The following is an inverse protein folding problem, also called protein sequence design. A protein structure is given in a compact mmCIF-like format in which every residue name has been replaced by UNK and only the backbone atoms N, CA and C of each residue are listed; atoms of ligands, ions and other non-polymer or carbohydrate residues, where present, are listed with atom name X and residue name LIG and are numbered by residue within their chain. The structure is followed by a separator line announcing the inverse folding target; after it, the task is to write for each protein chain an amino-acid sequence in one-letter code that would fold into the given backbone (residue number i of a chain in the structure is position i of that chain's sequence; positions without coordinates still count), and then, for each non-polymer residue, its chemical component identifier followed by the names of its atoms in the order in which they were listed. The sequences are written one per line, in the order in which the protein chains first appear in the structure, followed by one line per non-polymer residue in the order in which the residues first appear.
data_IF_915172977580
#
_entry.id   IF_915172977580
#
_cell.length_a   1.000
_cell.length_b   1.000
_cell.length_c   1.000
_cell.angle_alpha   90.00
_cell.angle_beta   90.00
_cell.angle_gamma   90.00
#
_symmetry.space_group_name_H-M   'P 1'
#
loop_
_entity.id
_entity.type
_entity.pdbx_description
1 polymer ?
#
# COMPACT_ATOMS: atom_id res chain seq x y z
N UNK A 1 10.24 -12.23 -5.01
CA UNK A 1 9.37 -11.25 -4.15
C UNK A 1 8.48 -10.61 -5.48
N UNK A 2 9.43 -10.13 -6.36
CA UNK A 2 8.79 -9.34 -7.42
C UNK A 2 8.00 -9.51 -8.57
N UNK A 3 7.58 -11.18 -8.63
CA UNK A 3 6.97 -11.46 -9.57
C UNK A 3 5.89 -11.34 -8.95
N UNK A 4 5.14 -11.98 -7.91
CA UNK A 4 3.87 -11.90 -7.34
C UNK A 4 3.55 -10.27 -7.62
N UNK A 5 4.16 -9.63 -7.32
CA UNK A 5 3.98 -8.23 -7.13
C UNK A 5 3.65 -7.78 -8.36
N UNK A 6 4.20 -7.73 -9.47
CA UNK A 6 4.23 -7.17 -10.51
C UNK A 6 3.13 -7.74 -11.34
N UNK A 7 2.54 -9.15 -11.05
CA UNK A 7 1.21 -9.80 -11.39
C UNK A 7 0.12 -9.13 -10.33
N UNK A 8 -0.18 -8.60 -9.49
CA UNK A 8 -0.97 -8.17 -8.65
C UNK A 8 -1.40 -7.39 -9.38
N UNK A 9 0.00 -5.77 -9.29
CA UNK A 9 -0.49 -4.78 -9.84
C UNK A 9 -0.84 -4.74 -11.54
N UNK A 10 -0.18 -5.41 -12.01
CA UNK A 10 -0.81 -5.91 -13.66
C UNK A 10 -2.11 -6.40 -13.81
N UNK A 11 -2.92 -7.29 -12.79
CA UNK A 11 -4.24 -8.00 -13.17
C UNK A 11 -5.49 -7.15 -12.36
N UNK A 12 -4.72 -5.92 -11.45
CA UNK A 12 -5.74 -5.43 -10.83
C UNK A 12 -5.37 -3.95 -10.83
N UNK A 13 -5.07 -3.78 -11.93
CA UNK A 13 -4.66 -2.20 -12.51
C UNK A 13 -6.05 -1.75 -12.97
N UNK A 14 -6.75 -2.28 -13.25
CA UNK A 14 -8.28 -1.08 -13.27
C UNK A 14 -8.78 -0.61 -11.93
N UNK A 15 -8.85 -1.80 -10.75
CA UNK A 15 -8.87 -1.34 -9.75
C UNK A 15 -8.20 -0.91 -8.73
N UNK A 16 -6.81 -0.97 -8.74
CA UNK A 16 -5.66 0.61 -8.54
C UNK A 16 -6.14 1.62 -8.74
N UNK A 17 -6.32 1.82 -10.15
CA UNK A 17 -6.55 3.66 -10.78
C UNK A 17 -7.85 3.60 -10.22
N UNK A 18 -8.85 2.66 -10.50
CA UNK A 18 -10.37 3.50 -9.54
C UNK A 18 -10.08 3.56 -8.14
N UNK A 19 -9.41 3.35 -7.88
CA UNK A 19 -9.72 3.27 -5.89
C UNK A 19 -8.48 4.63 -5.41
N UNK A 20 -7.73 4.64 -6.58
CA UNK A 20 -6.62 5.66 -6.36
C UNK A 20 -6.80 7.17 -6.42
N UNK A 21 -7.02 7.08 -7.94
CA UNK A 21 -7.25 7.95 -8.73
C UNK A 21 -8.79 8.38 -9.38
N UNK A 22 -10.04 7.52 -8.93
CA UNK A 22 -10.95 7.22 -9.46
C UNK A 22 -11.58 7.17 -10.58
N UNK A 23 -12.64 7.22 -11.44
CA UNK A 23 -13.07 6.26 -12.67
C UNK A 23 -12.62 7.20 -14.04
N UNK A 24 -12.59 8.80 -13.75
CA UNK A 24 -11.50 9.29 -14.75
C UNK A 24 -10.53 8.97 -15.24
N UNK A 25 -10.09 8.04 -14.81
CA UNK A 25 -8.02 7.90 -15.20
C UNK A 25 -8.23 6.29 -15.69
N UNK A 26 -9.88 5.57 -15.49
CA UNK A 26 -9.48 4.36 -16.40
C UNK A 26 -8.55 4.02 -17.19
N UNK A 27 -8.48 4.70 -17.92
CA UNK A 27 -7.91 4.48 -19.27
C UNK A 27 -6.50 4.57 -18.88
N UNK A 28 -5.91 4.86 -18.00
CA UNK A 28 -4.57 4.87 -17.27
C UNK A 28 -4.17 2.80 -16.91
N UNK A 29 -5.13 2.33 -16.75
CA UNK A 29 -4.91 0.97 -16.64
C UNK A 29 -3.86 0.42 -17.16
N UNK A 30 -4.05 0.15 -18.30
CA UNK A 30 -2.95 -0.55 -19.61
C UNK A 30 -1.68 -0.17 -19.23
N UNK A 31 -1.28 0.86 -18.65
CA UNK A 31 0.25 1.67 -18.85
C UNK A 31 0.31 1.32 -17.34
N UNK A 32 -0.26 1.01 -16.22
CA UNK A 32 0.30 0.50 -15.50
C UNK A 32 0.32 -1.25 -15.48
N UNK A 33 -0.68 -1.40 -16.10
CA UNK A 33 -0.54 -2.85 -16.61
C UNK A 33 1.16 -3.51 -17.21
N UNK A 34 1.48 -2.53 -18.19
CA UNK A 34 2.74 -2.37 -19.28
C UNK A 34 3.86 -2.17 -18.28
N UNK A 35 3.76 -1.12 -17.43
CA UNK A 35 4.94 -0.60 -16.15
C UNK A 35 5.13 -1.87 -15.14
N UNK A 36 3.93 -2.79 -14.61
CA UNK A 36 4.06 -4.11 -13.55
C UNK A 36 5.05 -4.71 -14.43
N UNK A 37 4.51 -5.67 -15.38
CA UNK A 37 5.38 -5.90 -16.58
C UNK A 37 6.93 -5.82 -16.47
N UNK A 38 7.31 -4.89 -16.58
CA UNK A 38 8.32 -3.69 -16.73
C UNK A 38 8.95 -3.66 -15.66
N UNK A 39 8.54 -4.17 -14.43
CA UNK A 39 9.32 -3.73 -13.56
C UNK A 39 9.59 -5.40 -12.81
N UNK A 40 9.11 -6.69 -13.37
CA UNK A 40 9.56 -7.84 -13.12
C UNK A 40 10.64 -7.95 -14.01
N UNK A 41 10.76 -7.61 -15.05
CA UNK A 41 11.84 -8.04 -16.47
C UNK A 41 13.19 -7.52 -15.76
N UNK A 42 12.48 -5.87 -15.51
CA UNK A 42 13.53 -4.76 -14.74
C UNK A 42 14.60 -5.59 -13.29
N UNK A 43 13.67 -5.78 -12.34
CA UNK A 43 14.02 -6.76 -11.19
C UNK A 43 15.04 -7.94 -11.29
N UNK A 44 14.83 -8.91 -12.25
CA UNK A 44 15.58 -9.65 -12.82
C UNK A 44 17.18 -9.53 -12.89
N UNK A 45 16.89 -8.19 -13.98
CA UNK A 45 18.18 -7.63 -14.71
C UNK A 45 19.00 -6.98 -13.36
N UNK A 46 18.46 -6.54 -12.41
CA UNK A 46 18.62 -5.76 -10.97
C UNK A 46 20.13 -6.76 -10.41
N UNK A 47 19.38 -8.25 -9.99
CA UNK A 47 20.36 -8.74 -9.07
C UNK A 47 21.62 -9.40 -10.03
N UNK A 48 21.66 -8.87 -11.21
CA UNK A 48 22.90 -9.25 -12.45
C UNK A 48 23.77 -8.39 -11.90
N UNK A 49 23.59 -7.28 -11.04
CA UNK A 49 24.39 -6.22 -11.27
C UNK A 49 25.37 -6.35 -9.90
N UNK A 50 24.29 -6.80 -9.07
CA UNK A 50 25.28 -7.49 -7.64
C UNK A 50 26.24 -8.33 -7.61
N UNK A 51 25.98 -9.33 -8.76
CA UNK A 51 26.89 -10.12 -9.23
C UNK A 51 28.09 -9.95 -10.46
N UNK A 52 28.14 -8.48 -10.86
CA UNK A 52 29.42 -7.75 -10.95
C UNK A 52 29.93 -6.74 -10.00
N UNK A 53 29.27 -6.17 -9.37
CA UNK A 53 30.30 -5.88 -8.08
C UNK A 53 30.84 -6.45 -7.51
N UNK A 54 30.34 -7.71 -6.57
CA UNK A 54 30.94 -9.38 -6.33
C UNK A 54 32.18 -9.52 -7.07
N UNK A 55 32.27 -9.28 -8.16
CA UNK A 55 33.29 -10.06 -9.24
C UNK A 55 34.41 -8.87 -9.53
N UNK A 56 34.69 -7.66 -8.79
CA UNK A 56 35.18 -6.50 -8.69
C UNK A 56 35.42 -5.96 -10.10
N UNK A 57 34.09 -6.17 -11.04
CA UNK A 57 33.94 -5.22 -12.12
C UNK A 57 32.81 -3.82 -12.36
N UNK A 58 32.92 -3.15 -11.80
CA UNK A 58 31.56 -1.88 -11.60
C UNK A 58 31.56 -1.49 -12.92
N UNK A 59 32.74 -1.42 -13.87
CA UNK A 59 32.80 -0.69 -15.48
C UNK A 59 31.66 -1.27 -16.18
N UNK A 60 31.36 -2.68 -15.82
CA UNK A 60 30.44 -3.20 -16.46
C UNK A 60 29.26 -2.80 -16.58
N UNK A 61 28.83 -1.89 -15.02
CA UNK A 61 27.98 -1.49 -14.56
C UNK A 61 27.36 -0.02 -15.69
N UNK A 62 28.42 1.00 -15.71
CA UNK A 62 28.58 2.08 -16.25
C UNK A 62 28.38 2.30 -17.77
N UNK A 63 28.80 1.14 -18.14
CA UNK A 63 28.69 0.60 -19.74
C UNK A 63 27.37 0.00 -20.33
N UNK A 64 26.72 -1.08 -19.31
CA UNK A 64 25.16 -1.14 -19.50
C UNK A 64 24.04 -0.16 -19.04
N UNK A 65 24.47 0.58 -18.61
CA UNK A 65 24.03 2.34 -18.01
C UNK A 65 23.72 3.22 -19.25
N UNK A 66 25.05 3.25 -19.85
CA UNK A 66 25.09 4.12 -20.95
C UNK A 66 24.76 3.44 -22.16
N UNK A 67 25.08 2.11 -22.25
CA UNK A 67 23.97 1.47 -23.65
C UNK A 67 22.37 1.17 -23.65
N UNK A 68 22.29 0.94 -22.72
CA UNK A 68 20.69 1.06 -21.80
C UNK A 68 20.11 2.75 -22.26
N UNK A 69 20.26 3.91 -21.83
CA UNK A 69 20.17 4.91 -22.29
C UNK A 69 20.32 5.60 -23.64
N UNK A 70 21.65 5.08 -24.57
CA UNK A 70 21.53 5.11 -25.49
C UNK A 70 20.70 4.55 -26.77
N UNK A 71 20.00 2.75 -26.12
CA UNK A 71 19.01 3.07 -26.90
C UNK A 71 17.71 2.99 -26.68
N UNK A 72 17.30 3.81 -25.46
CA UNK A 72 15.93 4.21 -25.17
C UNK A 72 15.72 5.17 -26.05
N UNK A 73 16.17 6.57 -26.44
CA UNK A 73 16.35 7.85 -26.66
C UNK A 73 15.42 7.59 -28.06
N UNK A 74 15.92 6.83 -29.08
CA UNK A 74 15.10 6.83 -30.17
C UNK A 74 14.10 5.88 -29.94
N UNK A 75 13.61 4.80 -29.21
CA UNK A 75 11.90 4.24 -29.58
C UNK A 75 11.31 5.00 -28.34
N UNK A 76 11.47 6.04 -27.41
CA UNK A 76 10.79 6.58 -26.25
C UNK A 76 10.42 7.62 -27.36
N UNK A 77 11.54 8.27 -27.82
CA UNK A 77 11.07 9.61 -28.68
C UNK A 77 9.61 9.28 -29.74
N UNK A 78 9.81 8.20 -30.65
CA UNK A 78 9.15 7.60 -31.48
C UNK A 78 7.82 7.53 -30.80
N UNK A 79 7.79 6.88 -29.32
CA UNK A 79 6.61 6.17 -28.73
C UNK A 79 5.94 7.12 -28.11
N UNK A 80 6.55 8.26 -27.71
CA UNK A 80 6.46 9.59 -27.48
C UNK A 80 4.35 10.16 -28.00
N UNK A 81 4.88 9.97 -29.27
CA UNK A 81 4.20 10.50 -30.35
C UNK A 81 2.99 9.82 -30.32
N UNK A 82 2.60 8.50 -30.15
CA UNK A 82 1.35 7.42 -30.33
C UNK A 82 0.72 7.41 -28.70
N UNK A 83 1.32 8.15 -27.99
CA UNK A 83 0.33 7.87 -26.09
C UNK A 83 1.12 7.69 -25.84
N UNK A 84 0.40 7.23 -24.13
CA UNK A 84 1.14 6.69 -22.75
C UNK A 84 1.42 5.57 -22.91
N UNK A 85 0.56 4.59 -23.48
CA UNK A 85 0.49 3.05 -23.84
C UNK A 85 1.18 2.43 -24.06
N UNK A 86 1.77 3.07 -25.62
CA UNK A 86 3.12 2.66 -26.40
C UNK A 86 3.95 3.13 -25.78
N UNK A 87 4.47 4.12 -25.26
CA UNK A 87 5.50 4.89 -24.35
C UNK A 87 5.86 3.56 -23.32
N UNK A 88 4.71 2.73 -22.62
CA UNK A 88 5.27 2.31 -21.36
C UNK A 88 5.22 0.49 -21.74
N UNK A 89 4.57 0.52 -23.56
CA UNK A 89 5.19 -0.74 -24.29
C UNK A 89 6.26 -1.18 -24.66
N UNK A 90 6.71 0.13 -25.42
CA UNK A 90 8.26 0.37 -25.58
C UNK A 90 9.47 0.68 -24.74
N UNK A 91 8.74 0.99 -23.65
CA UNK A 91 9.72 0.42 -22.28
C UNK A 91 10.21 -0.56 -21.77
N UNK A 92 9.02 -1.89 -21.88
CA UNK A 92 9.18 -3.02 -21.36
C UNK A 92 10.04 -3.37 -22.58
N UNK A 93 9.58 -3.30 -24.02
CA UNK A 93 10.49 -4.24 -24.82
C UNK A 93 11.95 -3.97 -24.99
N UNK A 94 12.43 -2.32 -24.81
CA UNK A 94 13.53 -2.14 -24.76
C UNK A 94 14.38 -2.55 -23.40
N UNK A 95 13.68 -2.52 -22.37
CA UNK A 95 14.09 -3.46 -21.13
C UNK A 95 14.91 -4.89 -21.50
N UNK A 96 14.44 -5.78 -22.44
CA UNK A 96 14.36 -7.13 -22.70
C UNK A 96 15.80 -7.29 -22.90
N UNK A 97 16.49 -5.98 -23.76
CA UNK A 97 17.66 -6.24 -24.36
C UNK A 97 18.78 -6.05 -22.94
N UNK A 98 18.89 -5.04 -22.46
CA UNK A 98 19.80 -5.68 -21.31
C UNK A 98 19.48 -6.41 -20.46
N UNK A 99 18.40 -7.15 -20.64
CA UNK A 99 17.88 -8.01 -19.69
C UNK A 99 18.44 -9.54 -20.10
N UNK A 100 18.82 -9.86 -21.75
CA UNK A 100 19.52 -10.87 -22.00
C UNK A 100 20.42 -10.65 -22.42
N UNK A 101 21.27 -9.45 -22.58
CA UNK A 101 22.32 -9.36 -22.20
C UNK A 101 23.39 -9.36 -21.05
N UNK A 102 22.59 -9.11 -20.19
CA UNK A 102 23.32 -9.49 -18.54
C UNK A 102 22.78 -10.98 -18.03
N UNK A 103 21.98 -11.47 -18.58
CA UNK A 103 21.90 -12.73 -18.24
C UNK A 103 22.86 -13.75 -19.56
N UNK A 104 23.29 -13.28 -19.92
CA UNK A 104 24.23 -14.11 -20.40
C UNK A 104 26.10 -14.03 -20.24
N UNK A 105 25.72 -12.45 -19.70
CA UNK A 105 26.86 -12.15 -19.12
C UNK A 105 27.39 -12.70 -17.57
N UNK A 106 26.26 -13.20 -17.37
CA UNK A 106 26.46 -13.77 -15.83
C UNK A 106 26.60 -15.08 -15.94
N UNK A 107 25.93 -15.61 -17.14
CA UNK A 107 26.09 -16.97 -17.73
C UNK A 107 27.60 -17.01 -17.69
N UNK A 108 28.31 -16.67 -18.91
CA UNK A 108 30.04 -16.44 -19.04
C UNK A 108 30.66 -16.37 -17.88
N UNK A 109 30.48 -15.72 -16.56
CA UNK A 109 31.42 -15.33 -15.57
C UNK A 109 30.73 -16.45 -14.34
N UNK A 110 29.81 -16.68 -14.47
CA UNK A 110 29.24 -17.78 -12.93
C UNK A 110 29.45 -19.39 -13.75
N UNK A 111 29.82 -19.56 -15.04
CA UNK A 111 29.66 -21.05 -15.34
C UNK A 111 28.56 -21.60 -15.19
N UNK A 112 27.35 -21.37 -15.06
CA UNK A 112 26.20 -21.72 -14.71
C UNK A 112 25.72 -22.11 -15.75
N UNK A 113 24.65 -23.48 -16.25
CA UNK A 113 24.03 -23.86 -17.16
C UNK A 113 23.18 -22.80 -17.69
N UNK A 114 22.45 -23.00 -18.95
CA UNK A 114 21.33 -22.06 -19.74
C UNK A 114 20.32 -22.58 -18.88
N UNK A 115 20.13 -24.51 -18.48
CA UNK A 115 19.25 -24.81 -17.63
C UNK A 115 19.54 -24.85 -16.56
N UNK A 116 19.93 -24.37 -15.40
CA UNK A 116 20.01 -23.74 -14.18
C UNK A 116 19.21 -22.89 -13.85
N UNK A 117 19.95 -21.73 -14.71
CA UNK A 117 19.12 -20.39 -14.71
C UNK A 117 17.64 -20.61 -15.40
N UNK A 118 17.70 -20.66 -16.32
CA UNK A 118 15.87 -21.07 -17.16
C UNK A 118 15.41 -22.19 -15.62
N UNK A 119 15.89 -23.02 -15.06
CA UNK A 119 15.33 -23.34 -14.03
C UNK A 119 14.69 -22.39 -12.63
N UNK A 120 15.18 -21.70 -12.65
CA UNK A 120 15.33 -20.86 -11.33
C UNK A 120 14.61 -20.07 -12.05
N UNK A 121 13.92 -18.91 -13.37
CA UNK A 121 13.76 -18.24 -13.22
C UNK A 121 12.40 -19.03 -13.88
N UNK A 122 12.20 -20.49 -14.30
CA UNK A 122 10.82 -20.86 -14.65
C UNK A 122 10.05 -21.20 -13.87
N UNK A 123 10.49 -21.77 -12.67
CA UNK A 123 9.90 -22.29 -11.42
C UNK A 123 8.79 -21.63 -10.45
N UNK A 124 9.57 -19.91 -10.33
CA UNK A 124 8.36 -19.21 -9.74
C UNK A 124 6.73 -19.19 -10.82
N UNK A 125 7.28 -18.92 -12.00
CA UNK A 125 6.15 -18.67 -12.83
C UNK A 125 4.71 -19.40 -13.24
N UNK A 126 5.25 -20.60 -12.96
CA UNK A 126 3.60 -21.18 -12.63
C UNK A 126 2.43 -21.07 -11.66
N UNK A 127 3.28 -20.95 -10.54
CA UNK A 127 2.88 -19.90 -9.52
C UNK A 127 2.70 -18.35 -9.64
N UNK A 128 3.13 -17.75 -10.28
CA UNK A 128 2.61 -16.30 -10.71
C UNK A 128 1.37 -16.39 -11.59
N UNK A 129 1.44 -17.52 -12.74
CA UNK A 129 0.41 -17.64 -13.89
C UNK A 129 -0.65 -17.89 -13.24
N UNK A 130 -0.76 -18.93 -12.32
CA UNK A 130 -2.22 -19.28 -11.54
C UNK A 130 -2.78 -18.31 -11.09
N UNK A 131 -1.81 -17.71 -9.77
CA UNK A 131 -2.49 -16.32 -9.12
C UNK A 131 -2.80 -15.43 -9.86
N UNK A 132 -2.41 -15.55 -11.32
CA UNK A 132 -3.33 -13.89 -12.53
C UNK A 132 -4.24 -14.93 -12.66
N UNK A 133 -4.41 -15.79 -12.99
CA UNK A 133 -5.97 -16.77 -13.34
C UNK A 133 -6.95 -16.52 -12.07
N UNK A 134 -6.37 -16.74 -11.22
CA UNK A 134 -7.11 -16.68 -10.00
C UNK A 134 -7.82 -15.08 -9.54
N UNK A 135 -6.98 -14.19 -10.24
CA UNK A 135 -7.49 -12.92 -9.60
C UNK A 135 -8.31 -12.27 -10.69
N UNK A 136 -8.11 -12.91 -11.91
CA UNK A 136 -9.18 -12.21 -13.03
C UNK A 136 -9.94 -13.24 -13.60
N UNK A 137 -10.31 -14.29 -12.38
CA UNK A 137 -11.39 -14.76 -12.19
C UNK A 137 -12.70 -13.97 -10.93
N UNK A 138 -11.79 -13.41 -9.58
CA UNK A 138 -12.03 -12.98 -8.73
C UNK A 138 -12.72 -11.28 -9.32
N UNK A 139 -11.71 -10.97 -10.21
CA UNK A 139 -11.96 -8.90 -10.85
C UNK A 139 -13.31 -9.81 -12.06
N UNK A 140 -13.84 -10.86 -12.63
CA UNK A 140 -15.23 -10.83 -13.26
C UNK A 140 -16.01 -11.56 -12.48
N UNK A 141 -16.14 -11.86 -11.17
CA UNK A 141 -17.43 -12.70 -10.53
C UNK A 141 -17.08 -11.36 -9.48
N UNK A 142 -16.32 -10.56 -8.89
CA UNK A 142 -16.99 -9.38 -8.22
C UNK A 142 -16.41 -7.76 -8.85
N UNK A 143 -17.03 -7.55 -10.11
CA UNK A 143 -17.02 -6.66 -11.14
C UNK A 143 -18.19 -5.79 -10.29
N UNK A 144 -19.38 -5.96 -9.41
CA UNK A 144 -20.47 -5.12 -9.04
C UNK A 144 -19.34 -4.71 -7.71
N UNK A 145 -18.49 -4.89 -7.25
CA UNK A 145 -18.04 -4.29 -6.10
C UNK A 145 -17.29 -3.42 -6.24
N UNK A 146 -17.08 -2.44 -5.68
CA UNK A 146 -16.56 -1.35 -5.34
C UNK A 146 -15.01 -1.32 -5.62
N UNK A 147 -14.32 -0.72 -6.40
CA UNK A 147 -12.90 -0.51 -6.46
C UNK A 147 -11.87 -1.14 -5.70
N UNK A 148 -12.38 -0.52 -3.93
CA UNK A 148 -10.93 -0.73 -3.21
C UNK A 148 -11.08 -2.01 -2.48
N UNK A 149 -12.82 -2.83 -2.59
CA UNK A 149 -13.06 -3.67 -1.99
C UNK A 149 -12.55 -5.29 -2.97
N UNK A 150 -13.36 -5.04 -4.39
CA UNK A 150 -12.21 -5.57 -5.13
C UNK A 150 -11.02 -5.97 -5.27
N UNK A 151 -10.22 -4.50 -5.29
CA UNK A 151 -8.60 -4.75 -5.29
C UNK A 151 -8.27 -5.42 -3.48
N UNK A 152 -8.66 -5.39 -2.46
CA UNK A 152 -8.21 -5.48 -1.88
C UNK A 152 -8.30 -7.29 -1.44
N UNK A 153 -9.77 -7.77 -2.15
CA UNK A 153 -9.54 -9.25 -2.62
C UNK A 153 -9.15 -9.65 -3.68
N UNK A 154 -9.05 -9.19 -4.46
CA UNK A 154 -7.87 -9.42 -5.64
C UNK A 154 -6.63 -9.55 -5.08
N UNK A 155 -5.59 -8.76 -4.17
CA UNK A 155 -4.70 -8.94 -3.30
C UNK A 155 -4.53 -9.88 -2.38
N UNK A 156 -5.54 -10.26 -1.53
CA UNK A 156 -5.54 -11.22 -0.76
C UNK A 156 -5.72 -12.68 -1.34
N UNK A 157 -6.49 -13.10 -2.14
CA UNK A 157 -6.90 -14.32 -3.01
C UNK A 157 -5.42 -15.12 -3.91
N UNK A 158 -4.99 -13.78 -5.09
CA UNK A 158 -3.52 -13.99 -5.54
C UNK A 158 -2.85 -14.19 -4.46
N UNK A 159 -2.01 -13.45 -3.21
CA UNK A 159 -1.52 -13.77 -2.29
C UNK A 159 -1.63 -15.16 -2.04
N UNK A 160 -2.73 -15.83 -1.41
CA UNK A 160 -3.12 -16.91 -1.19
C UNK A 160 -3.08 -18.14 -2.42
N UNK A 161 -3.55 -18.12 -3.40
CA UNK A 161 -3.23 -18.82 -4.43
C UNK A 161 -1.67 -18.47 -4.77
N UNK A 162 -1.08 -17.82 -4.81
CA UNK A 162 0.36 -17.61 -4.98
C UNK A 162 1.20 -18.95 -4.16
N UNK A 163 1.25 -18.48 -3.09
CA UNK A 163 1.58 -19.30 -1.43
C UNK A 163 1.39 -20.71 -1.81
N UNK A 164 0.18 -20.79 -2.28
CA UNK A 164 -0.03 -22.69 -2.29
C UNK A 164 0.56 -23.02 -3.62
N UNK A 165 0.23 -22.61 -4.81
CA UNK A 165 0.60 -23.17 -6.03
C UNK A 165 2.39 -23.01 -5.58
N UNK A 166 3.07 -21.87 -5.32
CA UNK A 166 4.56 -21.91 -5.22
C UNK A 166 5.02 -22.91 -4.10
N UNK A 167 3.99 -23.21 -3.17
CA UNK A 167 4.65 -24.31 -2.46
C UNK A 167 4.43 -25.95 -3.23
N UNK A 168 3.33 -25.81 -4.30
CA UNK A 168 3.59 -27.36 -4.93
C UNK A 168 4.61 -27.26 -5.83
N UNK A 169 4.62 -25.88 -6.98
CA UNK A 169 5.80 -26.12 -8.12
C UNK A 169 7.53 -25.53 -7.38
N UNK A 170 7.64 -25.29 -6.17
CA UNK A 170 8.58 -24.98 -5.70
C UNK A 170 8.89 -25.12 -4.21
N UNK A 171 9.03 -26.22 -3.98
CA UNK A 171 9.46 -26.61 -2.22
C UNK A 171 10.47 -25.67 -1.54
N UNK A 172 11.54 -26.26 -2.41
CA UNK A 172 12.56 -25.78 -1.68
C UNK A 172 12.81 -23.89 -1.93
N UNK A 173 11.86 -23.50 -2.43
CA UNK A 173 12.09 -21.73 -2.40
C UNK A 173 11.42 -21.47 -1.11
N UNK A 174 10.34 -21.97 -0.76
CA UNK A 174 9.68 -22.06 0.37
C UNK A 174 10.82 -22.04 1.75
N UNK A 175 11.17 -23.34 1.92
CA UNK A 175 11.73 -24.17 2.85
C UNK A 175 13.05 -22.43 2.95
N UNK A 176 13.71 -22.56 1.82
CA UNK A 176 14.69 -21.05 1.75
C UNK A 176 13.76 -19.87 2.63
N UNK A 177 13.13 -19.47 1.90
CA UNK A 177 12.45 -18.16 2.60
C UNK A 177 11.96 -18.26 3.99
N UNK A 178 11.59 -19.03 4.34
CA UNK A 178 10.84 -19.81 6.16
C UNK A 178 12.53 -19.80 6.78
N UNK A 179 13.60 -20.02 6.50
CA UNK A 179 14.95 -20.02 6.78
C UNK A 179 15.28 -18.97 6.76
N UNK A 180 15.51 -18.00 5.66
CA UNK A 180 15.89 -16.41 5.74
C UNK A 180 14.91 -15.78 6.71
N UNK A 181 13.72 -15.86 6.84
CA UNK A 181 13.21 -15.05 8.12
C UNK A 181 13.31 -15.38 9.77
N UNK A 182 13.45 -16.85 9.73
CA UNK A 182 14.33 -17.31 11.07
C UNK A 182 15.09 -17.02 11.24
N UNK A 183 16.15 -17.19 10.67
CA UNK A 183 17.40 -16.13 10.69
C UNK A 183 17.25 -14.88 11.40
N UNK A 184 16.41 -13.82 10.44
CA UNK A 184 15.97 -12.67 10.69
C UNK A 184 15.30 -12.44 12.23
N UNK A 185 14.68 -13.32 13.00
CA UNK A 185 14.17 -13.51 14.07
C UNK A 185 15.38 -13.81 15.08
N UNK A 186 16.21 -15.27 14.95
CA UNK A 186 17.44 -15.03 15.66
C UNK A 186 18.40 -13.88 15.68
N UNK A 187 18.84 -13.48 15.03
CA UNK A 187 20.07 -12.49 14.51
C UNK A 187 20.17 -11.34 15.66
N UNK A 188 19.61 -11.18 16.84
CA UNK A 188 19.58 -10.08 17.59
C UNK A 188 19.71 -10.27 19.56
N UNK A 189 20.15 -11.29 19.44
CA UNK A 189 20.45 -12.19 20.59
C UNK A 189 21.90 -12.90 21.29
N UNK A 190 22.41 -13.27 19.89
CA UNK A 190 23.97 -13.99 20.15
C UNK A 190 24.55 -13.09 19.64
N UNK A 191 25.11 -11.97 19.91
CA UNK A 191 26.27 -11.14 19.62
C UNK A 191 27.34 -12.19 20.61
N UNK A 192 27.95 -12.96 19.96
CA UNK A 192 29.01 -13.55 21.39
C UNK A 192 30.17 -12.36 21.08
N UNK A 193 30.59 -11.58 22.20
CA UNK A 193 31.63 -10.55 22.77
C UNK A 193 33.16 -11.67 22.03
N UNK A 194 33.31 -10.90 21.04
CA UNK A 194 34.86 -11.37 20.66
C UNK A 194 35.56 -12.36 21.27
N UNK A 195 35.70 -13.67 20.45
CA UNK A 195 36.70 -14.54 20.87
C UNK A 195 37.92 -14.81 19.58
N UNK A 196 38.58 -14.65 19.34
CA UNK A 196 39.31 -14.98 17.77
C UNK A 196 39.08 -16.48 17.49
N UNK A 197 39.39 -16.29 16.05
CA UNK A 197 38.93 -16.98 15.11
C UNK A 197 39.82 -18.15 14.75
N UNK A 198 40.18 -18.61 15.76
CA UNK A 198 40.83 -20.26 15.46
C UNK A 198 40.54 -21.73 15.51
N UNK A 199 40.30 -21.92 14.26
CA UNK A 199 40.62 -23.36 13.74
C UNK A 199 40.04 -24.36 14.05
N UNK A 200 38.72 -24.79 13.29
CA UNK A 200 38.52 -26.35 13.06
C UNK A 200 37.68 -26.46 12.37
N UNK A 201 38.42 -26.73 11.05
CA UNK A 201 37.50 -27.20 9.54
C UNK A 201 37.25 -29.01 10.24
N UNK A 202 36.24 -29.14 10.51
CA UNK A 202 35.54 -30.31 10.40
C UNK A 202 34.76 -30.67 9.39
N UNK A 203 34.51 -31.63 8.50
CA UNK A 203 33.98 -31.86 7.01
C UNK A 203 32.77 -32.09 7.97
N UNK A 204 31.17 -31.94 7.20
CA UNK A 204 30.15 -32.26 7.93
C UNK A 204 29.86 -33.69 6.57
N UNK A 205 29.67 -34.39 7.73
CA UNK A 205 28.87 -35.63 7.24
C UNK A 205 27.49 -35.43 6.87
N UNK A 206 27.22 -36.27 5.59
CA UNK A 206 25.70 -36.05 4.99
C UNK A 206 24.96 -36.92 5.62
N UNK A 207 23.83 -36.35 6.21
CA UNK A 207 22.80 -37.05 7.02
C UNK A 207 21.61 -37.04 5.96
N UNK A 208 21.02 -38.00 5.54
CA UNK A 208 19.60 -38.00 5.21
C UNK A 208 18.89 -38.01 6.17
N UNK A 209 18.26 -37.09 5.78
CA UNK A 209 16.50 -37.03 6.67
C UNK A 209 15.70 -37.69 6.35
N UNK A 210 14.85 -38.65 6.37
CA UNK A 210 13.70 -39.05 6.19
C UNK A 210 12.35 -38.54 6.00
N UNK A 211 11.84 -38.70 5.00
CA UNK A 211 10.51 -37.58 4.43
C UNK A 211 9.48 -38.05 5.31
N UNK A 212 8.64 -36.98 6.25
CA UNK A 212 7.70 -37.15 6.95
C UNK A 212 6.56 -36.39 6.42
N UNK A 213 5.36 -36.89 5.45
CA UNK A 213 4.94 -36.79 4.58
C UNK A 213 3.23 -36.08 5.27
N UNK A 214 2.61 -37.09 6.53
CA UNK A 214 1.50 -36.95 7.03
C UNK A 214 0.88 -35.73 8.33
N UNK A 215 1.59 -35.14 8.73
CA UNK A 215 1.58 -34.31 9.56
C UNK A 215 0.98 -33.58 8.89
N UNK A 216 1.59 -32.90 8.04
CA UNK A 216 1.53 -31.71 6.97
C UNK A 216 -0.22 -31.34 6.97
N UNK A 217 -1.15 -32.08 6.39
CA UNK A 217 -2.64 -31.71 6.35
C UNK A 217 -3.58 -31.05 7.48
N UNK A 218 -3.62 -31.17 8.84
CA UNK A 218 -3.93 -30.64 9.87
C UNK A 218 -3.68 -29.82 10.18
N UNK A 219 -3.08 -28.81 9.91
CA UNK A 219 -2.26 -27.84 10.46
C UNK A 219 -2.83 -26.76 9.95
N UNK A 220 -3.08 -26.77 8.62
CA UNK A 220 -3.73 -26.14 7.43
C UNK A 220 -5.21 -25.78 7.40
N UNK A 221 -5.90 -26.77 7.91
CA UNK A 221 -7.50 -27.03 8.05
C UNK A 221 -7.65 -26.28 9.34
N UNK A 222 -6.91 -25.70 10.65
CA UNK A 222 -7.03 -25.44 11.77
C UNK A 222 -6.68 -23.45 11.14
N UNK A 223 -5.56 -23.34 10.52
CA UNK A 223 -5.43 -21.93 9.66
C UNK A 223 -6.35 -21.31 9.10
N UNK A 224 -7.12 -22.17 8.06
CA UNK A 224 -8.08 -21.88 7.61
C UNK A 224 -9.39 -21.49 8.09
N UNK A 225 -9.94 -22.08 8.74
CA UNK A 225 -11.11 -22.55 9.85
C UNK A 225 -11.24 -21.23 10.58
N UNK A 226 -10.12 -21.03 11.42
CA UNK A 226 -9.98 -19.55 12.19
C UNK A 226 -9.53 -18.49 11.28
N UNK A 227 -9.09 -18.52 9.91
CA UNK A 227 -9.25 -17.68 9.11
C UNK A 227 -10.66 -17.17 8.92
N UNK A 228 -11.40 -17.87 8.41
CA UNK A 228 -12.58 -17.96 8.10
C UNK A 228 -13.62 -16.94 8.83
N UNK A 229 -13.68 -17.40 10.50
CA UNK A 229 -14.12 -17.26 11.52
C UNK A 229 -13.86 -15.75 11.77
N UNK A 230 -12.25 -15.37 11.70
CA UNK A 230 -11.97 -13.90 11.90
C UNK A 230 -12.40 -13.02 10.83
N UNK A 231 -12.79 -13.48 9.53
CA UNK A 231 -13.31 -12.92 8.75
C UNK A 231 -14.88 -12.65 9.19
N UNK A 232 -15.52 -13.62 9.30
CA UNK A 232 -16.77 -13.32 9.51
C UNK A 232 -16.67 -12.24 10.72
N UNK A 233 -16.46 -12.52 12.14
CA UNK A 233 -16.18 -11.66 12.73
C UNK A 233 -15.59 -10.36 12.48
N UNK A 234 -14.69 -9.86 11.80
CA UNK A 234 -14.51 -8.56 11.20
C UNK A 234 -15.94 -8.28 10.14
N UNK A 235 -16.26 -8.82 9.64
CA UNK A 235 -17.73 -7.90 9.05
C UNK A 235 -18.98 -8.49 10.05
N UNK A 236 -18.94 -8.49 11.39
CA UNK A 236 -19.84 -8.15 12.32
C UNK A 236 -19.78 -7.37 12.72
N UNK A 237 -18.42 -6.80 13.19
CA UNK A 237 -17.78 -4.99 13.90
C UNK A 237 -18.11 -4.54 12.60
N UNK A 238 -17.91 -4.87 11.55
CA UNK A 238 -18.30 -3.35 10.39
C UNK A 238 -19.69 -3.24 10.38
N UNK A 239 -20.32 -4.05 10.47
CA UNK A 239 -21.75 -3.86 10.35
C UNK A 239 -22.14 -3.03 11.51
N UNK A 240 -22.20 -3.51 13.15
CA UNK A 240 -22.30 -2.50 14.23
C UNK A 240 -21.55 -1.65 13.81
N UNK A 241 -20.67 -0.72 13.56
CA UNK A 241 -20.19 0.22 13.28
C UNK A 241 -20.80 1.07 11.99
N UNK A 242 -20.92 0.74 11.64
CA UNK A 242 -21.64 1.33 9.93
C UNK A 242 -22.88 1.95 10.47
N UNK A 243 -22.98 1.31 11.53
CA UNK A 243 -25.27 1.86 11.96
C UNK A 243 -24.70 2.68 12.83
N UNK A 244 -23.71 3.91 13.07
CA UNK A 244 -23.45 4.82 13.99
C UNK A 244 -23.10 6.15 13.16
N UNK A 245 -24.04 7.17 13.65
CA UNK A 245 -24.20 8.78 12.80
C UNK A 245 -23.39 8.68 11.04
N UNK A 246 -24.22 9.30 10.19
CA UNK A 246 -23.59 9.84 9.10
C UNK A 246 -23.22 11.24 9.44
N UNK A 247 -21.76 11.74 9.64
CA UNK A 247 -21.08 12.60 9.18
C UNK A 247 -21.13 13.54 7.84
N UNK A 248 -22.01 14.62 7.68
CA UNK A 248 -21.58 15.27 6.26
C UNK A 248 -20.66 16.50 6.55
N UNK A 249 -20.15 16.46 5.56
CA UNK A 249 -19.36 17.95 5.33
C UNK A 249 -19.72 18.66 4.59
N UNK A 250 -19.99 20.02 4.67
CA UNK A 250 -20.14 21.02 3.92
C UNK A 250 -18.67 22.10 3.66
N UNK A 251 -18.33 22.63 2.17
CA UNK A 251 -17.32 23.25 2.29
C UNK A 251 -17.31 24.57 1.49
N UNK A 252 -16.87 25.94 1.83
CA UNK A 252 -16.94 27.08 1.31
C UNK A 252 -15.45 27.78 0.77
N UNK A 253 -15.24 28.52 -0.10
CA UNK A 253 -14.30 29.04 -0.11
C UNK A 253 -14.32 30.32 0.13
N UNK A 254 -13.59 31.18 0.53
CA UNK A 254 -13.41 32.54 0.77
C UNK A 254 -11.85 33.15 -0.14
N UNK A 255 -12.20 34.37 -0.79
CA UNK A 255 -10.73 35.20 -0.82
C UNK A 255 -10.91 36.07 0.03
N UNK A 256 -9.44 36.54 0.98
CA UNK A 256 -9.15 37.23 1.52
C UNK A 256 -8.57 38.46 -0.02
N UNK A 257 -9.04 39.56 0.73
CA UNK A 257 -8.89 40.82 -0.72
C UNK A 257 -8.34 42.40 0.12
N UNK A 258 -8.08 43.00 -0.66
CA UNK A 258 -7.83 44.07 0.21
C UNK A 258 -9.33 45.42 -0.27
N UNK A 259 -8.99 46.40 0.20
CA UNK A 259 -10.47 46.81 0.59
C UNK A 259 -10.63 47.76 -1.18
N UNK A 260 -12.17 47.82 -1.17
CA UNK A 260 -12.41 48.36 -2.37
C UNK A 260 -11.83 49.70 -2.87
N UNK A 261 -11.98 50.60 -1.58
CA UNK A 261 -11.19 52.21 -1.88
C UNK A 261 -10.03 52.21 -1.52
N UNK A 262 -9.19 51.14 -1.98
CA UNK A 262 -7.72 51.53 -1.10
C UNK A 262 -7.29 52.60 -2.80
N UNK A 263 -6.23 53.68 -2.37
CA UNK A 263 -5.71 54.73 -3.44
C UNK A 263 -4.86 53.46 -4.65
N UNK A 264 -4.55 53.90 -5.68
CA UNK A 264 -3.69 53.30 -6.73
C UNK A 264 -2.13 52.86 -5.77
N UNK A 265 -1.92 54.08 -5.65
CA UNK A 265 -0.81 53.94 -5.38
C UNK A 265 0.20 52.89 -3.84
N UNK A 266 -0.95 52.61 -3.09
CA UNK A 266 -0.78 51.56 -2.21
C UNK A 266 -1.62 50.38 -2.53
N UNK A 267 -2.62 49.95 -3.31
CA UNK A 267 -2.87 48.95 -4.27
C UNK A 267 -2.25 47.82 -3.75
N UNK A 268 -0.58 48.04 -4.73
CA UNK A 268 0.32 47.31 -5.02
C UNK A 268 0.63 46.37 -3.63
N UNK A 269 1.62 47.01 -2.60
CA UNK A 269 2.02 46.43 -1.65
C UNK A 269 0.73 45.69 -0.52
N UNK A 270 -0.69 45.92 -0.60
CA UNK A 270 -1.43 45.14 -0.04
C UNK A 270 -1.67 44.44 -1.01
N UNK A 271 -1.24 43.84 -2.31
CA UNK A 271 -1.63 42.37 -2.81
C UNK A 271 -0.30 41.75 -2.57
N UNK A 272 0.88 42.68 -2.69
CA UNK A 272 2.20 41.60 -2.13
C UNK A 272 1.98 40.76 -0.40
N UNK A 273 1.41 41.44 0.37
CA UNK A 273 1.06 41.17 1.52
C UNK A 273 0.10 39.99 1.33
N UNK A 274 -1.04 39.99 1.14
CA UNK A 274 -1.75 38.98 0.66
C UNK A 274 -1.76 37.46 -0.17
N UNK A 275 -0.51 37.72 -1.07
CA UNK A 275 0.36 37.02 -2.06
C UNK A 275 1.23 36.16 -1.28
N UNK A 276 1.50 35.86 0.11
CA UNK A 276 2.66 35.55 0.86
C UNK A 276 1.78 34.83 1.59
N UNK A 277 0.37 34.45 1.33
CA UNK A 277 -0.66 33.59 2.69
C UNK A 277 -0.62 33.88 4.10
N UNK A 278 -0.17 35.26 4.63
CA UNK A 278 0.29 35.29 6.12
C UNK A 278 -1.22 35.74 6.27
N UNK A 279 -2.06 37.01 5.55
CA UNK A 279 -3.23 37.78 5.36
C UNK A 279 -4.59 36.28 6.00
N UNK A 280 -4.75 35.07 4.63
CA UNK A 280 -5.09 33.88 4.79
C UNK A 280 -4.89 32.86 5.88
N UNK A 281 -4.06 33.26 6.60
CA UNK A 281 -3.83 31.79 7.87
C UNK A 281 -4.37 32.78 8.96
N UNK A 282 -3.76 34.14 9.23
CA UNK A 282 -4.20 34.81 10.26
C UNK A 282 -5.60 35.04 10.31
N UNK A 283 -6.44 35.03 8.97
CA UNK A 283 -8.19 35.43 8.97
C UNK A 283 -8.48 33.14 9.01
N UNK A 284 -7.66 32.56 8.57
CA UNK A 284 -8.21 31.01 9.04
C UNK A 284 -8.29 30.77 10.38
N UNK A 285 -7.27 30.94 10.95
CA UNK A 285 -7.02 30.95 12.25
C UNK A 285 -8.02 31.32 13.40
N UNK A 286 -8.74 32.69 12.59
CA UNK A 286 -10.24 33.27 13.31
C UNK A 286 -11.56 32.55 13.35
N UNK A 287 -11.43 32.14 12.19
CA UNK A 287 -12.88 31.83 11.50
C UNK A 287 -12.85 30.41 11.86
N UNK A 288 -11.58 29.80 12.05
CA UNK A 288 -12.33 28.52 13.08
C UNK A 288 -11.76 28.52 14.78
N UNK A 289 -12.15 29.50 14.67
CA UNK A 289 -12.62 29.82 16.61
C UNK A 289 -14.19 29.22 16.40
N UNK A 290 -14.02 28.59 17.93
CA UNK A 290 -15.38 27.60 18.04
C UNK A 290 -16.49 28.57 18.57
N UNK A 291 -15.94 29.97 18.74
CA UNK A 291 -16.87 31.22 18.92
C UNK A 291 -18.52 31.48 18.42
N UNK A 292 -17.54 31.16 17.15
CA UNK A 292 -19.06 31.39 16.40
C UNK A 292 -19.54 30.22 16.06
N UNK A 293 -19.69 29.07 16.52
CA UNK A 293 -20.16 27.62 16.77
C UNK A 293 -21.65 27.72 17.37
N UNK A 294 -21.70 28.90 18.36
CA UNK A 294 -23.43 28.92 18.69
C UNK A 294 -24.48 29.23 18.18
N UNK A 295 -23.77 30.55 17.28
CA UNK A 295 -24.47 31.04 16.51
C UNK A 295 -25.27 29.94 15.04
N UNK A 296 -24.30 29.48 14.63
CA UNK A 296 -24.37 28.44 13.75
C UNK A 296 -25.21 27.13 14.03
N UNK A 297 -25.15 26.83 15.61
CA UNK A 297 -25.56 25.47 16.31
C UNK A 297 -27.13 26.17 16.03
N UNK A 298 -27.69 27.02 16.20
CA UNK A 298 -28.75 28.04 16.75
C UNK A 298 -29.33 28.20 15.12
N UNK A 299 -28.89 28.84 14.32
CA UNK A 299 -28.70 28.50 13.15
C UNK A 299 -29.33 27.28 12.37
N UNK A 300 -28.78 26.48 12.38
CA UNK A 300 -28.92 24.77 11.91
C UNK A 300 -30.23 23.82 12.42
N UNK A 301 -30.36 24.97 14.09
CA UNK A 301 -31.38 23.78 14.62
C UNK A 301 -30.45 22.62 15.18
N UNK A 302 -29.48 22.31 15.24
CA UNK A 302 -28.69 21.17 16.27
C UNK A 302 -28.11 21.27 17.73
N UNK A 303 -27.74 20.69 18.02
CA UNK A 303 -26.53 20.56 19.78
C UNK A 303 -25.47 21.28 19.20
N UNK A 304 -24.23 21.77 19.90
CA UNK A 304 -23.51 22.32 18.95
C UNK A 304 -22.47 21.31 19.21
N UNK A 305 -22.99 20.17 19.98
CA UNK A 305 -21.79 18.85 19.95
C UNK A 305 -21.69 18.51 18.85
N UNK A 306 -22.76 18.84 17.79
CA UNK A 306 -23.17 17.74 16.61
C UNK A 306 -22.04 18.46 15.51
N UNK A 307 -21.60 19.77 15.70
CA UNK A 307 -21.10 20.66 14.86
C UNK A 307 -19.57 20.56 15.12
N UNK A 308 -18.85 20.28 13.81
CA UNK A 308 -17.58 20.41 13.47
C UNK A 308 -16.99 21.72 12.83
N UNK A 309 -16.42 22.51 13.11
CA UNK A 309 -15.55 23.73 11.55
C UNK A 309 -14.23 23.43 12.18
N UNK A 310 -13.83 23.65 10.65
CA UNK A 310 -12.31 24.01 10.57
C UNK A 310 -12.19 24.94 9.39
N UNK A 311 -11.51 25.64 9.42
CA UNK A 311 -10.46 26.49 8.72
C UNK A 311 -9.44 26.16 7.61
N UNK A 312 -8.90 26.62 7.28
CA UNK A 312 -7.00 26.21 6.35
C UNK A 312 -7.20 27.66 5.06
N UNK A 313 -6.28 27.97 5.64
CA UNK A 313 -5.35 28.78 4.26
C UNK A 313 -4.96 27.84 3.18
N UNK A 314 -5.10 28.15 1.85
CA UNK A 314 -4.49 27.42 0.61
C UNK A 314 -3.40 27.51 0.63
N UNK A 315 -2.21 27.16 0.78
CA UNK A 315 -0.16 27.62 0.62
C UNK A 315 -0.16 28.24 -0.56
N UNK A 316 0.14 29.69 -0.24
CA UNK A 316 0.72 30.82 -1.07
C UNK A 316 -0.11 31.29 -2.12
N UNK A 317 -1.73 31.32 -1.66
CA UNK A 317 -2.15 31.74 -2.24
C UNK A 317 -3.49 32.91 -1.03
N UNK A 318 -4.54 33.29 -1.74
CA UNK A 318 -5.28 34.15 -1.18
C UNK A 318 -6.70 33.70 -0.63
N UNK A 319 -6.19 32.26 -0.52
CA UNK A 319 -7.74 31.60 -0.50
C UNK A 319 -7.68 30.77 0.89
N UNK A 320 -9.12 30.61 1.30
CA UNK A 320 -9.41 29.88 2.52
C UNK A 320 -10.01 29.51 2.58
N UNK A 321 -10.39 27.96 2.77
CA UNK A 321 -11.30 26.89 2.82
C UNK A 321 -11.78 26.62 4.16
N UNK A 322 -13.53 27.05 4.11
CA UNK A 322 -13.84 26.95 5.74
C UNK A 322 -14.47 25.38 5.30
N UNK A 323 -14.68 24.53 6.29
CA UNK A 323 -15.31 23.05 6.49
C UNK A 323 -16.31 23.39 7.46
N UNK A 324 -17.35 22.54 7.52
CA UNK A 324 -18.21 22.25 8.26
C UNK A 324 -19.59 20.72 8.44
N UNK A 325 -18.65 20.00 9.43
CA UNK A 325 -19.26 18.53 9.55
C UNK A 325 -20.52 18.73 10.75
N UNK A 326 -21.57 18.26 9.80
CA UNK A 326 -22.95 18.13 10.69
C UNK A 326 -23.56 16.98 10.80
N UNK A 327 -24.67 16.23 10.92
CA UNK A 327 -25.11 14.81 11.22
C UNK A 327 -25.96 14.82 10.07
N UNK A 328 -26.74 16.18 9.83
CA UNK A 328 -27.12 16.36 8.16
C UNK A 328 -26.67 17.59 7.37
N UNK A 329 -26.64 16.93 6.04
CA UNK A 329 -26.36 17.77 4.99
C UNK A 329 -26.72 19.28 5.38
N UNK A 330 -28.02 19.56 5.78
CA UNK A 330 -28.69 20.90 5.37
C UNK A 330 -27.84 21.73 6.83
N UNK A 331 -28.23 20.77 7.97
CA UNK A 331 -27.47 21.38 8.90
C UNK A 331 -25.84 21.69 8.75
N UNK A 332 -24.77 20.91 8.36
CA UNK A 332 -23.58 21.30 7.70
C UNK A 332 -23.63 22.68 6.82
N UNK A 333 -24.51 22.57 6.16
CA UNK A 333 -24.80 23.83 4.31
C UNK A 333 -25.13 25.14 5.64
N UNK A 334 -25.83 24.58 6.23
CA UNK A 334 -26.93 26.28 6.97
C UNK A 334 -26.32 26.73 8.45
N UNK A 335 -25.21 25.91 9.05
CA UNK A 335 -24.45 25.91 9.92
C UNK A 335 -22.63 26.86 9.22
N UNK A 336 -23.01 26.52 8.70
CA UNK A 336 -21.64 27.25 7.32
C UNK A 336 -21.95 28.56 6.85
N UNK A 337 -23.32 28.35 6.21
CA UNK A 337 -24.05 29.80 5.91
C UNK A 337 -24.12 30.92 6.78
N UNK A 338 -24.29 30.49 8.37
CA UNK A 338 -24.44 31.40 9.33
C UNK A 338 -22.88 31.67 10.18
N UNK A 339 -22.15 30.57 9.58
CA UNK A 339 -20.60 30.87 10.35
C UNK A 339 -20.04 32.33 9.08
N UNK A 340 -19.78 32.02 7.80
CA UNK A 340 -19.36 32.95 6.72
C UNK A 340 -20.29 34.50 6.96
N UNK A 341 -21.94 34.61 7.02
CA UNK A 341 -23.02 35.72 7.23
C UNK A 341 -21.92 36.72 8.29
N UNK A 342 -21.79 35.94 9.56
CA UNK A 342 -21.45 36.28 10.46
C UNK A 342 -19.85 37.26 10.74
N UNK A 343 -19.31 35.98 10.02
CA UNK A 343 -17.75 36.42 9.28
C UNK A 343 -17.75 37.78 8.58
N UNK A 344 -18.21 37.81 7.48
CA UNK A 344 -18.57 38.79 6.63
C UNK A 344 -19.19 40.07 7.45
N UNK A 345 -20.18 40.22 8.43
CA UNK A 345 -20.18 41.65 9.37
C UNK A 345 -18.79 41.82 10.25
N UNK A 346 -18.36 40.81 10.97
CA UNK A 346 -17.50 40.94 12.02
C UNK A 346 -16.08 41.21 11.53
N UNK A 347 -15.84 40.68 10.98
CA UNK A 347 -14.19 40.45 9.99
C UNK A 347 -13.79 41.50 9.18
N UNK A 348 -14.87 42.81 9.39
CA UNK A 348 -14.23 44.23 9.20
C UNK A 348 -12.98 44.12 10.67
N UNK A 349 -13.53 44.44 11.85
CA UNK A 349 -12.68 44.57 12.71
C UNK A 349 -11.17 43.72 13.46
N UNK A 350 -11.62 42.47 12.37
CA UNK A 350 -10.42 41.27 13.00
C UNK A 350 -9.48 41.10 11.95
N UNK A 351 -10.14 41.52 10.84
CA UNK A 351 -8.62 41.42 9.98
C UNK A 351 -8.45 42.80 9.12
N UNK A 352 -8.78 43.84 9.60
CA UNK A 352 -8.57 45.34 9.40
C UNK A 352 -7.11 45.13 9.12
N UNK A 353 -6.14 45.61 7.67
CA UNK A 353 -7.35 46.07 6.50
C UNK A 353 -8.25 45.07 5.50
N UNK A 354 -8.01 43.85 5.54
CA UNK A 354 -8.41 42.77 4.82
C UNK A 354 -10.02 42.61 5.18
N UNK A 355 -10.88 42.65 3.77
CA UNK A 355 -12.16 42.21 4.13
C UNK A 355 -12.10 40.64 3.29
N UNK A 356 -13.14 39.80 3.62
CA UNK A 356 -13.31 38.37 3.36
C UNK A 356 -14.54 38.08 2.28
N UNK A 357 -14.33 38.31 1.05
CA UNK A 357 -15.06 37.55 -0.05
C UNK A 357 -15.78 35.88 -0.32
N UNK A 358 -16.81 35.45 -0.62
CA UNK A 358 -17.20 34.38 -0.73
C UNK A 358 -17.12 34.12 -1.99
N UNK A 359 -16.04 32.94 -1.99
CA UNK A 359 -15.47 33.00 -3.54
C UNK A 359 -16.49 31.39 -4.38
N UNK A 360 -17.10 30.79 -3.39
CA UNK A 360 -17.82 29.63 -3.31
C UNK A 360 -19.00 29.64 -2.23
N UNK A 361 -19.77 29.25 -2.60
CA UNK A 361 -21.19 29.16 -1.39
C UNK A 361 -21.27 27.72 -0.73
N UNK A 362 -21.27 27.88 0.32
CA UNK A 362 -21.77 26.52 0.99
C UNK A 362 -22.71 25.92 0.61
N UNK A 363 -23.97 26.23 -0.19
CA UNK A 363 -25.18 25.69 -0.63
C UNK A 363 -24.69 24.76 -1.53
N UNK A 364 -25.20 23.48 -1.62
CA UNK A 364 -25.03 22.44 -2.16
C UNK A 364 -23.59 21.70 -2.30
N UNK A 365 -23.13 21.85 -1.28
CA UNK A 365 -21.49 21.43 -1.18
C UNK A 365 -21.51 20.44 -0.16
N UNK A 366 -22.34 20.07 0.45
CA UNK A 366 -22.36 19.06 1.36
C UNK A 366 -22.61 17.14 1.08
N UNK A 367 -21.34 16.74 1.62
CA UNK A 367 -20.76 15.02 1.37
C UNK A 367 -20.80 14.80 2.64
N UNK A 368 -21.11 13.80 2.08
CA UNK A 368 -21.02 12.55 3.29
C UNK A 368 -19.85 11.99 3.41
N UNK A 369 -19.25 12.00 4.59
CA UNK A 369 -17.79 11.69 5.22
C UNK A 369 -17.78 10.32 5.68
N UNK A 370 -19.19 9.71 5.50
CA UNK A 370 -18.99 8.11 5.71
C UNK A 370 -18.30 7.59 5.23
N UNK A 371 -16.74 6.73 5.02
CA UNK A 371 -16.70 5.86 4.54
C UNK A 371 -17.39 5.16 3.77
N UNK A 372 -17.55 4.96 2.48
CA UNK A 372 -18.18 4.06 1.24
C UNK A 372 -18.36 2.87 2.42
N UNK A 373 -19.48 1.80 2.61
CA UNK A 373 -20.04 0.67 3.39
C UNK A 373 -18.80 -0.11 3.01
N UNK A 374 -18.77 -0.29 1.53
CA UNK A 374 -17.94 -1.10 0.96
C UNK A 374 -16.42 -0.99 1.29
N UNK A 375 -16.02 0.26 1.72
CA UNK A 375 -14.66 -0.18 2.24
C UNK A 375 -14.58 -0.23 3.59
N UNK A 376 -15.57 0.12 4.51
CA UNK A 376 -15.39 0.11 5.75
C UNK A 376 -15.89 -1.61 6.41
N UNK A 377 -16.61 -2.52 5.08
CA UNK A 377 -16.56 -3.98 5.00
C UNK A 377 -15.02 -4.71 4.84
N UNK A 378 -14.93 -3.98 3.79
CA UNK A 378 -13.46 -4.49 3.16
C UNK A 378 -12.62 -4.26 4.44
N UNK A 379 -12.26 -3.42 4.79
CA UNK A 379 -10.98 -2.90 5.23
C UNK A 379 -11.62 -3.82 7.36
N UNK A 380 -12.38 -4.36 7.09
CA UNK A 380 -12.54 -5.11 8.97
C UNK A 380 -13.02 -6.27 8.39
N UNK A 381 -13.37 -6.77 7.43
CA UNK A 381 -13.11 -8.51 6.96
C UNK A 381 -11.88 -9.24 6.97
N UNK A 382 -11.12 -7.98 6.34
CA UNK A 382 -9.53 -8.57 5.93
C UNK A 382 -8.75 -8.43 6.73
N UNK A 383 -9.19 -7.38 8.13
CA UNK A 383 -8.27 -7.40 9.18
C UNK A 383 -8.67 -8.84 10.37
N UNK A 384 -10.07 -9.21 9.77
CA UNK A 384 -10.40 -10.16 10.52
C UNK A 384 -9.74 -11.54 9.80
N UNK A 385 -10.12 -11.43 8.74
CA UNK A 385 -9.44 -12.78 8.04
C UNK A 385 -7.86 -12.83 8.59
N UNK A 386 -6.84 -11.94 8.38
CA UNK A 386 -5.66 -11.92 8.42
C UNK A 386 -5.41 -12.40 10.18
N UNK A 387 -6.09 -11.44 11.29
CA UNK A 387 -5.92 -11.98 12.73
C UNK A 387 -6.27 -13.50 12.76
N UNK A 388 -7.57 -13.69 12.34
CA UNK A 388 -8.27 -15.39 12.51
C UNK A 388 -7.01 -16.33 12.19
N UNK A 389 -6.54 -15.75 10.46
CA UNK A 389 -5.10 -17.20 9.77
C UNK A 389 -4.32 -16.75 10.97
N UNK A 390 -3.37 -15.78 11.33
CA UNK A 390 -2.82 -15.46 12.21
C UNK A 390 -2.57 -16.27 13.57
N UNK A 391 -3.54 -16.39 14.35
CA UNK A 391 -3.86 -17.06 15.68
C UNK A 391 -4.36 -18.56 15.05
N UNK A 392 -4.40 -18.86 14.18
CA UNK A 392 -4.82 -20.61 13.80
C UNK A 392 -3.21 -20.98 13.71
N UNK A 393 -2.58 -20.38 12.89
CA UNK A 393 -1.42 -20.87 12.94
C UNK A 393 -0.74 -20.70 13.87
N UNK A 394 -0.43 -19.97 14.78
CA UNK A 394 0.13 -19.45 16.07
C UNK A 394 0.13 -20.86 17.15
N UNK A 395 -1.52 -21.08 17.07
CA UNK A 395 -2.05 -22.39 18.03
C UNK A 395 -1.60 -23.60 17.31
N UNK A 396 -1.95 -23.53 16.03
CA UNK A 396 -0.87 -24.77 15.20
C UNK A 396 0.68 -24.92 15.57
N UNK A 397 1.11 -23.99 15.95
CA UNK A 397 2.82 -24.33 15.85
C UNK A 397 2.67 -24.12 17.54
N UNK A 398 2.07 -23.88 18.29
CA UNK A 398 2.15 -24.00 19.73
C UNK A 398 2.13 -25.61 19.69
N UNK A 399 0.69 -26.39 19.58
CA UNK A 399 0.59 -27.91 19.74
C UNK A 399 1.44 -28.52 19.18
N UNK A 400 2.39 -28.14 17.82
CA UNK A 400 3.21 -29.22 17.70
C UNK A 400 4.93 -29.06 18.62
N UNK A 401 4.64 -27.82 19.29
CA UNK A 401 5.67 -27.51 20.00
C UNK A 401 5.69 -28.68 21.95
N UNK A 402 4.65 -28.87 21.83
CA UNK A 402 3.98 -29.89 23.08
C UNK A 402 3.79 -31.15 22.70
N UNK A 403 4.14 -31.82 21.51
CA UNK A 403 4.12 -33.35 20.81
C UNK A 403 5.76 -32.96 20.87
N UNK A 404 6.62 -31.99 20.76
CA UNK A 404 7.93 -32.25 20.40
C UNK A 404 8.76 -32.34 21.47
N UNK A 405 8.32 -31.95 23.12
CA UNK A 405 8.52 -31.98 23.98
C UNK A 405 7.94 -33.20 24.99
N UNK A 406 6.92 -33.99 24.53
CA UNK A 406 6.42 -34.85 25.55
C UNK A 406 6.86 -36.40 24.90
N UNK A 407 7.63 -36.63 23.50
CA UNK A 407 8.47 -37.71 22.90
C UNK A 407 9.28 -38.06 23.45
N UNK A 408 10.21 -37.25 24.57
CA UNK A 408 11.94 -37.40 25.19
C UNK A 408 11.97 -38.10 26.55
N UNK A 409 10.80 -38.16 27.27
CA UNK A 409 11.10 -38.29 28.41
C UNK A 409 11.05 -40.34 28.62
N UNK A 410 10.77 -40.74 27.96
CA UNK A 410 10.91 -42.63 27.93
C UNK A 410 11.81 -42.92 27.04
N UNK A 411 13.08 -42.70 28.22
CA UNK A 411 14.62 -43.27 27.78
C UNK A 411 14.48 -44.43 28.99
N UNK A 412 14.30 -45.94 28.75
CA UNK A 412 14.43 -46.49 29.47
C UNK A 412 15.46 -46.83 30.47
N UNK A 413 15.71 -47.08 31.71
CA UNK A 413 17.05 -46.75 32.32
C UNK A 413 17.41 -48.22 31.82
N UNK A 414 18.87 -47.99 31.42
CA UNK A 414 19.72 -48.98 31.16
C UNK A 414 20.03 -50.50 32.11
N UNK A 415 19.52 -51.51 32.23
CA UNK A 415 19.86 -52.41 32.79
C UNK A 415 21.76 -52.44 33.22
N UNK A 416 21.83 -52.52 34.55
CA UNK A 416 23.43 -52.86 34.54
C UNK A 416 23.77 -54.25 34.30
N UNK A 417 24.68 -55.70 33.29
CA UNK A 417 25.14 -55.99 33.49
C UNK A 417 25.52 -56.89 34.94
N UNK A 418 24.78 -57.84 35.80
CA UNK A 418 25.50 -58.69 36.88
C UNK A 418 25.87 -59.75 36.10
N UNK A 419 27.31 -60.35 36.31
CA UNK A 419 27.86 -61.68 35.92
C UNK A 419 29.16 -61.53 35.91
N UNK A 420 30.01 -61.77 37.20
CA UNK A 420 30.39 -63.10 37.63
C UNK A 420 31.62 -63.78 36.88
#
# INVERSE_FOLDING_TARGET
LTAPVSVTLATAAPAVIRTLYGPAYVDAAPVLTALSIYALVFSASFHAGDVFKAIGRPSLLTINAGAKLAVMVVPLWWAAGRGIVMVSLVLLAVELVPFVANMLVVRKVTRLTSGDLGRAILRPLPAAACMAVVMLGVARAAASFPAPALLALMTLTGLTAYLFVLRLTARGLVDAGITAIRSIRQGDHDQPTSEPWVATLSTPSERKTPMEGTLFSRTWCVGGMLGAVGLLIGLAVACVLTGHSQRFTAQATLAVLPPADLPVDRAASYWEIVNYGQAARSAAIVLGDKRGLRAAADAAGVPQSELGLSAGAVPDTTLIDVTMEANSPRAAESALSSVIHDAAGSSASVSAPFRLDTVSSPEGTARSMTPSRVQTFGTAGISGLLLGAGAGLLISWLAQRRLATGKGATTPSRRRPKHR
#
